data_IF_631953499264
#
_entry.id   IF_631953499264
#
_cell.length_a   1.000
_cell.length_b   1.000
_cell.length_c   1.000
_cell.angle_alpha   90.00
_cell.angle_beta   90.00
_cell.angle_gamma   90.00
#
_symmetry.space_group_name_H-M   'P 1'
#
loop_
_entity.id
_entity.type
_entity.pdbx_description
1 polymer ?
#
# COMPACT_ATOMS: atom_id res chain seq x y z
N UNK A 1 -5.44 -35.02 -2.84
CA UNK A 1 -4.06 -34.57 -3.65
C UNK A 1 -4.24 -33.38 -3.19
N UNK A 2 -3.36 -33.25 -2.15
CA UNK A 2 -3.01 -31.69 -1.06
C UNK A 2 -2.27 -30.80 -2.43
N UNK A 3 -2.78 -29.86 -2.32
CA UNK A 3 -1.53 -28.75 -3.50
C UNK A 3 -0.79 -27.83 -3.26
N UNK A 4 0.48 -28.67 -2.99
CA UNK A 4 1.08 -27.85 -2.38
C UNK A 4 2.32 -26.90 -3.29
N UNK A 5 1.84 -26.46 -4.54
CA UNK A 5 2.48 -25.24 -5.02
C UNK A 5 1.86 -23.71 -4.22
N UNK A 6 1.58 -23.73 -2.87
CA UNK A 6 1.73 -22.34 -2.22
C UNK A 6 3.03 -21.96 -2.01
N UNK A 7 3.20 -20.76 -3.45
CA UNK A 7 4.25 -20.04 -2.82
C UNK A 7 4.93 -19.19 -1.48
N UNK A 8 4.89 -19.71 -0.74
CA UNK A 8 5.68 -19.26 0.35
C UNK A 8 6.28 -17.76 0.38
N UNK A 9 5.35 -16.61 0.92
CA UNK A 9 6.19 -15.51 0.86
C UNK A 9 7.19 -15.49 2.02
N UNK A 10 7.94 -14.71 1.78
CA UNK A 10 9.23 -14.54 3.00
C UNK A 10 9.29 -13.41 3.53
N UNK A 11 9.92 -13.36 4.25
CA UNK A 11 10.18 -12.42 5.30
C UNK A 11 10.37 -10.64 4.95
N UNK A 12 11.63 -11.17 3.69
CA UNK A 12 11.80 -10.49 3.05
C UNK A 12 10.91 -9.49 1.74
N UNK A 13 9.98 -10.44 1.25
CA UNK A 13 8.93 -9.77 0.40
C UNK A 13 7.86 -8.97 1.37
N UNK A 14 7.31 -9.64 2.72
CA UNK A 14 6.71 -8.73 3.65
C UNK A 14 7.21 -6.88 3.83
N UNK A 15 8.74 -7.52 4.46
CA UNK A 15 9.77 -6.36 4.38
C UNK A 15 9.40 -5.20 3.60
N UNK A 16 10.29 -5.85 1.92
CA UNK A 16 9.67 -5.01 1.02
C UNK A 16 8.14 -4.10 0.51
N UNK A 17 7.35 -4.97 0.90
CA UNK A 17 5.81 -4.62 0.56
C UNK A 17 5.48 -3.66 2.12
N UNK A 18 5.92 -3.93 2.94
CA UNK A 18 5.67 -3.01 4.31
C UNK A 18 6.57 -1.41 3.93
N UNK A 19 7.87 -1.43 3.23
CA UNK A 19 8.63 -0.31 3.55
C UNK A 19 7.94 0.57 1.87
N UNK A 20 7.66 0.03 0.88
CA UNK A 20 7.05 0.73 -0.11
C UNK A 20 5.66 1.10 0.68
N UNK A 21 4.76 0.70 1.37
CA UNK A 21 4.13 1.56 1.85
C UNK A 21 3.82 2.37 2.63
N UNK A 22 4.89 1.93 3.23
CA UNK A 22 5.53 3.37 4.58
C UNK A 22 5.91 4.64 3.23
N UNK A 23 6.82 4.00 2.21
CA UNK A 23 7.00 5.56 1.62
C UNK A 23 6.35 6.52 0.92
N UNK A 24 5.05 5.53 0.43
CA UNK A 24 4.11 5.72 -0.66
C UNK A 24 2.86 6.98 0.39
N UNK A 25 2.43 5.90 1.83
CA UNK A 25 1.79 6.91 2.74
C UNK A 25 2.67 7.97 3.23
N UNK A 26 4.08 7.89 3.62
CA UNK A 26 4.54 9.65 3.77
C UNK A 26 4.40 9.98 2.56
N UNK A 27 5.07 9.75 1.57
CA UNK A 27 4.69 10.67 0.69
C UNK A 27 3.44 11.46 0.07
N UNK A 28 2.29 10.57 0.81
CA UNK A 28 1.01 10.76 0.74
C UNK A 28 0.59 12.16 1.75
N UNK A 29 1.55 11.50 2.87
CA UNK A 29 0.70 12.79 4.39
C UNK A 29 1.78 13.89 4.02
N UNK A 30 2.51 13.91 3.42
CA UNK A 30 3.55 15.42 2.98
C UNK A 30 2.87 16.13 1.92
N UNK A 31 1.76 15.34 1.17
CA UNK A 31 1.02 16.19 -0.30
C UNK A 31 -0.19 16.81 0.83
N UNK A 32 -0.71 16.07 2.08
CA UNK A 32 -1.93 16.97 2.60
C UNK A 32 -2.21 18.37 2.69
N UNK A 33 -1.22 18.85 3.13
CA UNK A 33 -1.07 20.56 3.47
C UNK A 33 -0.93 21.44 2.29
N UNK A 34 -1.01 20.46 0.90
CA UNK A 34 -0.76 21.18 -0.13
C UNK A 34 -1.76 21.49 -0.77
N UNK A 35 -3.21 19.83 -0.52
CA UNK A 35 -4.16 20.38 -0.56
C UNK A 35 -5.14 21.49 -0.06
N UNK A 36 -5.37 22.13 1.03
CA UNK A 36 -5.40 22.89 1.87
C UNK A 36 -5.79 24.26 1.20
N UNK A 37 -4.25 24.58 0.27
CA UNK A 37 -4.65 26.12 0.35
C UNK A 37 -4.69 26.06 -1.79
N UNK A 38 -5.94 26.62 -1.21
CA UNK A 38 -6.68 26.78 -2.78
C UNK A 38 -6.83 28.43 -3.13
N UNK A 39 -5.95 29.16 -2.00
CA UNK A 39 -7.08 30.60 -2.21
C UNK A 39 -6.51 31.55 -3.41
N UNK A 40 -5.27 30.96 -4.28
CA UNK A 40 -5.17 30.92 -5.61
C UNK A 40 -5.11 30.88 -6.80
N UNK A 41 -5.62 29.51 -6.58
CA UNK A 41 -5.79 28.64 -7.66
C UNK A 41 -6.77 28.95 -8.95
N UNK A 42 -6.70 28.38 -10.12
CA UNK A 42 -7.26 28.42 -11.16
C UNK A 42 -8.25 27.11 -10.82
N UNK A 43 -9.48 27.24 -11.49
CA UNK A 43 -10.17 25.81 -11.49
C UNK A 43 -9.72 24.37 -12.18
N UNK A 44 -9.18 24.89 -13.12
CA UNK A 44 -8.25 23.58 -13.54
C UNK A 44 -6.83 23.15 -12.65
N UNK A 45 -6.35 24.15 -12.03
CA UNK A 45 -5.17 23.63 -10.92
C UNK A 45 -5.99 23.05 -10.16
N UNK A 46 -7.28 23.62 -9.25
CA UNK A 46 -8.13 23.02 -8.25
C UNK A 46 -8.78 21.25 -9.07
N UNK A 47 -8.89 21.18 -9.80
CA UNK A 47 -9.06 19.71 -10.53
C UNK A 47 -8.22 18.85 -10.74
N UNK A 48 -7.03 19.39 -10.76
CA UNK A 48 -5.72 18.47 -10.85
C UNK A 48 -5.01 18.41 -9.56
N UNK A 49 -5.36 18.86 -8.51
CA UNK A 49 -4.85 19.07 -6.89
C UNK A 49 -5.93 18.01 -6.73
N UNK A 50 -7.24 17.58 -7.07
CA UNK A 50 -8.47 16.84 -6.17
C UNK A 50 -7.89 15.49 -6.85
N UNK A 51 -7.61 15.05 -8.19
CA UNK A 51 -6.98 14.26 -9.40
C UNK A 51 -6.10 13.47 -8.98
N UNK A 52 -4.96 14.36 -8.07
CA UNK A 52 -4.04 13.97 -7.57
C UNK A 52 -4.29 12.87 -6.15
N UNK A 53 -4.81 13.80 -5.36
CA UNK A 53 -5.21 13.44 -3.84
C UNK A 53 -6.13 12.25 -4.17
N UNK A 54 -6.72 11.74 -5.03
CA UNK A 54 -7.59 10.78 -5.21
C UNK A 54 -6.74 9.32 -5.59
N UNK A 55 -5.94 9.80 -6.61
CA UNK A 55 -4.80 8.55 -7.22
C UNK A 55 -3.97 8.54 -5.78
N UNK A 56 -3.57 9.20 -5.03
CA UNK A 56 -2.73 9.23 -3.83
C UNK A 56 -3.37 7.85 -2.78
N UNK A 57 -4.47 8.43 -2.70
CA UNK A 57 -5.22 7.52 -1.64
C UNK A 57 -5.46 6.30 -2.61
N UNK A 58 -5.76 5.81 -3.80
CA UNK A 58 -5.69 4.44 -4.34
C UNK A 58 -4.40 4.20 -4.67
N UNK A 59 -2.85 4.80 -4.53
CA UNK A 59 -1.79 3.95 -4.47
C UNK A 59 -1.66 3.92 -3.21
N UNK A 60 -2.15 4.88 -2.01
CA UNK A 60 -1.79 3.86 -0.26
C UNK A 60 -2.76 2.91 -0.04
N UNK A 61 -4.07 2.76 -0.77
CA UNK A 61 -4.77 1.85 -0.64
C UNK A 61 -4.57 0.08 -1.22
N UNK A 62 -4.01 0.55 -2.41
CA UNK A 62 -3.44 -0.61 -3.26
C UNK A 62 -2.05 -1.69 -2.14
N UNK A 63 -1.04 -0.35 -2.11
CA UNK A 63 0.44 -0.87 -1.19
C UNK A 63 -0.30 -1.55 -0.05
N UNK A 64 -0.57 -0.61 0.40
CA UNK A 64 -1.78 -1.21 1.76
C UNK A 64 -1.88 -2.31 2.01
N UNK A 65 -3.10 -2.67 0.67
CA UNK A 65 -3.39 -4.04 0.56
C UNK A 65 -2.77 -5.19 0.33
N UNK A 66 -1.67 -5.16 -0.62
CA UNK A 66 -0.60 -5.62 -0.99
C UNK A 66 0.33 -5.99 0.47
N UNK A 67 0.61 -5.01 1.14
CA UNK A 67 0.97 -5.02 2.60
C UNK A 67 0.65 -6.21 3.02
N UNK A 68 -0.76 -6.03 3.84
CA UNK A 68 -1.54 -7.23 4.68
C UNK A 68 -1.90 -8.44 3.89
N UNK A 69 -2.03 -8.31 2.47
CA UNK A 69 -2.07 -9.78 2.03
C UNK A 69 -0.81 -10.37 2.45
N UNK A 70 0.32 -10.32 1.81
CA UNK A 70 1.43 -10.84 2.01
C UNK A 70 1.87 -10.99 3.21
N UNK A 71 1.14 -9.49 4.74
CA UNK A 71 2.13 -10.11 5.91
C UNK A 71 0.56 -11.76 6.20
N UNK A 72 -0.33 -11.65 5.96
CA UNK A 72 -1.76 -12.34 6.04
C UNK A 72 -1.15 -14.07 5.48
N UNK A 73 -0.27 -14.23 4.45
CA UNK A 73 -0.12 -15.10 3.91
C UNK A 73 1.69 -16.32 4.42
N UNK A 74 2.53 -14.41 4.69
CA UNK A 74 3.49 -14.93 5.52
C UNK A 74 3.22 -16.00 6.81
N UNK A 75 1.85 -15.45 7.48
CA UNK A 75 1.26 -16.46 8.39
C UNK A 75 1.04 -17.55 8.72
N UNK A 76 0.00 -17.60 7.22
CA UNK A 76 -0.11 -18.81 7.23
C UNK A 76 0.56 -19.98 6.53
N UNK A 77 1.34 -18.95 5.87
CA UNK A 77 2.73 -20.73 5.34
C UNK A 77 3.49 -20.95 6.92
N UNK A 78 3.39 -20.03 8.34
CA UNK A 78 4.54 -20.54 9.31
C UNK A 78 3.57 -21.88 9.73
N UNK A 79 1.87 -21.12 9.73
CA UNK A 79 0.90 -22.09 10.66
C UNK A 79 1.32 -23.59 9.63
N UNK A 80 1.08 -23.53 8.32
CA UNK A 80 0.78 -24.74 7.85
C UNK A 80 2.63 -25.59 8.03
N UNK A 81 3.74 -24.80 8.65
CA UNK A 81 4.86 -26.03 8.94
C UNK A 81 5.10 -26.41 10.20
N UNK A 82 4.06 -25.75 10.96
CA UNK A 82 3.82 -26.13 12.60
C UNK A 82 3.22 -27.57 12.58
N UNK A 83 2.27 -27.44 11.71
CA UNK A 83 1.08 -28.72 11.67
C UNK A 83 1.71 -29.89 11.28
N UNK A 84 2.98 -29.94 10.12
CA UNK A 84 3.60 -31.24 10.24
C UNK A 84 4.59 -31.88 10.93
#
# INVERSE_FOLDING_TARGET
MKNNNKKTVTKREVAISFFLFMIIFLMFLTGIPKFYDLSYLTTPMIVGKLLTAFVGVFLVAYNGASFVYKILSYFEGLKDKESD
#
